data_IF_969037616974
#
_entry.id   IF_969037616974
#
_cell.length_a   1.000
_cell.length_b   1.000
_cell.length_c   1.000
_cell.angle_alpha   90.00
_cell.angle_beta   90.00
_cell.angle_gamma   90.00
#
_symmetry.space_group_name_H-M   'P 1'
#
loop_
_entity.id
_entity.type
_entity.pdbx_description
1 polymer ?
#
# COMPACT_ATOMS: atom_id res chain seq x y z
N UNK A 1 7.93 11.75 -6.19
CA UNK A 1 7.59 10.68 -5.06
C UNK A 1 6.59 11.09 -4.29
N UNK A 2 5.59 10.36 -4.34
CA UNK A 2 4.72 10.48 -3.70
C UNK A 2 4.74 10.51 -1.95
N UNK A 3 4.08 11.91 -1.28
CA UNK A 3 3.81 11.95 -0.06
C UNK A 3 2.21 11.75 0.35
N UNK A 4 2.62 11.33 1.99
CA UNK A 4 1.41 11.06 2.41
C UNK A 4 0.24 11.70 2.27
N UNK A 5 0.01 12.85 2.21
CA UNK A 5 -1.11 13.70 1.29
C UNK A 5 -1.88 13.51 0.84
N UNK A 6 -0.81 13.27 -0.65
CA UNK A 6 -0.85 13.05 -2.14
C UNK A 6 -1.55 11.63 -2.09
N UNK A 7 -1.41 10.70 -1.03
CA UNK A 7 -1.59 9.25 -1.21
C UNK A 7 -3.49 9.18 -0.31
N UNK A 8 -3.36 10.12 0.82
CA UNK A 8 -4.75 10.14 1.44
C UNK A 8 -6.12 10.47 1.02
N UNK A 9 -5.18 11.70 0.06
CA UNK A 9 -6.54 12.06 -1.16
C UNK A 9 -6.65 11.28 -2.06
N UNK A 10 -5.95 10.28 -2.73
CA UNK A 10 -6.15 9.11 -3.80
C UNK A 10 -7.02 7.91 -3.59
N UNK A 11 -6.42 7.71 -2.78
CA UNK A 11 -6.52 6.17 -1.57
C UNK A 11 -7.10 6.05 -0.07
N UNK A 12 -7.60 5.29 0.28
CA UNK A 12 -8.12 4.73 1.45
C UNK A 12 -7.54 3.63 1.87
N UNK A 13 -6.79 3.60 3.28
CA UNK A 13 -6.05 2.51 3.48
C UNK A 13 -6.90 1.93 4.59
N UNK A 14 -7.62 0.40 5.18
CA UNK A 14 -8.16 -0.36 5.91
C UNK A 14 -7.01 -1.14 6.57
N UNK A 15 -6.33 -0.81 7.65
CA UNK A 15 -5.18 -0.66 8.31
C UNK A 15 -5.37 -2.57 9.20
N UNK A 16 -6.91 -2.72 9.31
CA UNK A 16 -7.37 -4.25 9.47
C UNK A 16 -7.55 -5.25 8.77
N UNK A 17 -7.67 -4.75 7.18
CA UNK A 17 -7.60 -5.92 6.61
C UNK A 17 -6.51 -5.54 5.29
N UNK A 18 -5.40 -4.21 5.44
CA UNK A 18 -4.54 -4.09 5.04
C UNK A 18 -5.18 -3.78 3.17
N UNK A 19 -5.85 -3.76 3.09
CA UNK A 19 -6.52 -3.15 2.17
C UNK A 19 -6.55 -1.93 1.31
N UNK A 20 -6.27 -1.86 0.23
CA UNK A 20 -6.65 -0.06 -0.21
C UNK A 20 -7.59 0.24 -1.36
N UNK A 21 -8.43 0.89 -1.33
CA UNK A 21 -9.46 1.25 -2.91
C UNK A 21 -9.49 2.79 -2.82
N UNK A 22 -9.73 2.83 -4.22
CA UNK A 22 -9.51 4.17 -4.76
C UNK A 22 -10.79 5.21 -4.40
N UNK A 23 -10.54 6.09 -3.57
CA UNK A 23 -11.53 7.13 -3.19
C UNK A 23 -12.35 7.43 -4.22
N UNK A 24 -12.27 7.12 -5.36
CA UNK A 24 -12.90 8.00 -6.49
C UNK A 24 -14.06 7.14 -7.27
N UNK A 25 -13.72 6.05 -6.62
CA UNK A 25 -15.02 4.79 -6.96
C UNK A 25 -14.98 3.71 -6.20
N UNK A 26 -14.08 3.31 -4.41
CA UNK A 26 -14.13 2.50 -3.81
C UNK A 26 -13.91 1.18 -4.31
N UNK A 27 -13.46 1.17 -5.79
CA UNK A 27 -12.97 0.01 -6.43
C UNK A 27 -11.44 -0.57 -5.54
N UNK A 28 -11.20 -1.71 -4.96
CA UNK A 28 -10.19 -2.00 -4.79
C UNK A 28 -8.73 -1.78 -5.17
N UNK A 29 -7.74 -1.57 -4.96
CA UNK A 29 -6.71 -0.71 -6.07
C UNK A 29 -5.61 -1.73 -5.35
N UNK A 30 -4.75 -2.23 -6.55
CA UNK A 30 -3.61 -3.09 -6.95
C UNK A 30 -3.57 -4.05 -7.27
N UNK A 31 -2.58 -4.90 -8.02
CA UNK A 31 -2.54 -6.54 -8.65
C UNK A 31 -2.04 -6.86 -7.87
N UNK A 32 -1.79 -8.06 -7.79
CA UNK A 32 -0.97 -8.74 -7.23
C UNK A 32 0.48 -9.58 -8.44
N UNK A 33 1.84 -9.14 -7.70
CA UNK A 33 2.69 -9.10 -8.57
C UNK A 33 3.35 -11.12 -8.97
N UNK A 34 4.27 -11.27 -9.55
CA UNK A 34 4.94 -12.75 -9.72
C UNK A 34 4.83 -13.29 -8.85
N UNK A 35 5.80 -12.04 -7.92
CA UNK A 35 6.03 -12.71 -6.39
C UNK A 35 5.84 -12.85 -4.78
N UNK A 36 3.98 -12.29 -5.70
CA UNK A 36 3.17 -12.60 -4.42
C UNK A 36 2.68 -10.80 -3.70
N UNK A 37 3.46 -10.04 -3.83
CA UNK A 37 3.37 -8.83 -3.59
C UNK A 37 2.26 -7.79 -4.03
N UNK A 38 1.78 -7.06 -3.74
CA UNK A 38 0.27 -6.14 -4.36
C UNK A 38 1.45 -4.75 -4.86
N UNK A 39 1.01 -4.80 -6.04
CA UNK A 39 1.43 -3.31 -6.73
C UNK A 39 0.43 -2.13 -6.98
N UNK A 40 0.82 -0.87 -6.78
CA UNK A 40 -0.79 0.11 -7.02
C UNK A 40 0.15 0.79 -7.40
N UNK A 41 -0.18 1.45 -8.99
CA UNK A 41 0.00 2.15 -10.08
C UNK A 41 -0.48 3.31 -9.87
N UNK A 42 0.30 4.61 -9.60
CA UNK A 42 -0.59 6.01 -9.55
C UNK A 42 0.54 7.23 -10.27
N UNK A 43 0.22 7.66 -11.00
CA UNK A 43 0.55 8.65 -11.91
C UNK A 43 1.46 8.60 -12.59
N UNK A 44 1.66 7.14 -13.26
CA UNK A 44 2.41 6.11 -13.88
C UNK A 44 3.92 5.77 -13.17
N UNK A 45 3.61 5.54 -11.96
CA UNK A 45 4.39 4.44 -11.07
C UNK A 45 3.78 3.43 -10.39
N UNK A 46 4.47 2.63 -10.36
CA UNK A 46 3.99 1.25 -9.55
C UNK A 46 4.77 1.35 -8.02
N UNK A 47 4.17 1.50 -7.25
CA UNK A 47 4.39 1.36 -5.50
C UNK A 47 3.85 0.10 -5.24
N UNK A 48 4.64 -0.65 -4.36
CA UNK A 48 4.35 -1.62 -3.30
C UNK A 48 3.52 -1.26 -2.48
N UNK A 49 2.17 -1.97 -2.01
CA UNK A 49 1.60 -1.73 -1.53
C UNK A 49 1.61 -1.42 -0.08
N UNK A 50 2.54 -2.26 0.62
CA UNK A 50 3.18 -2.71 2.00
C UNK A 50 3.55 -1.23 1.99
N UNK A 51 4.85 -1.25 1.45
CA UNK A 51 5.66 0.39 1.43
C UNK A 51 4.26 2.00 1.42
N UNK A 52 3.55 1.85 0.82
CA UNK A 52 2.41 2.68 0.52
C UNK A 52 1.87 2.54 2.23
N UNK A 53 0.97 1.53 2.54
CA UNK A 53 1.07 1.30 3.74
C UNK A 53 1.65 1.86 4.37
N UNK A 54 2.96 1.79 5.27
CA UNK A 54 4.01 2.77 6.12
C UNK A 54 3.48 4.10 5.53
N UNK A 55 3.64 4.44 4.54
CA UNK A 55 3.94 6.36 3.94
C UNK A 55 2.87 6.52 4.62
N UNK A 56 1.51 6.01 4.61
CA UNK A 56 -0.05 6.19 5.10
C UNK A 56 -0.41 6.64 6.46
N UNK A 57 0.56 5.67 7.36
CA UNK A 57 0.28 5.44 8.27
C UNK A 57 1.18 6.34 9.14
N UNK A 58 2.48 6.52 9.05
CA UNK A 58 3.74 6.85 9.23
C UNK A 58 4.03 8.28 8.77
N UNK A 59 3.96 8.65 7.65
CA UNK A 59 4.21 9.68 6.88
C UNK A 59 5.13 10.10 6.37
N UNK A 60 6.39 8.46 6.13
CA UNK A 60 7.62 8.56 5.21
C UNK A 60 7.84 7.22 4.79
N UNK A 61 8.44 6.76 3.79
CA UNK A 61 8.76 5.60 3.41
C UNK A 61 9.25 4.96 4.11
N UNK A 62 9.49 3.43 4.59
CA UNK A 62 10.23 3.14 5.36
C UNK A 62 12.08 2.54 4.56
N UNK A 63 12.78 3.26 5.60
CA UNK A 63 14.21 3.06 4.61
C UNK A 63 14.83 1.63 4.79
N UNK A 64 14.62 1.07 5.09
CA UNK A 64 14.69 -0.71 4.42
C UNK A 64 13.76 -1.54 4.06
N UNK A 65 13.57 -2.62 3.54
CA UNK A 65 12.43 -3.05 3.37
C UNK A 65 11.55 -4.06 4.42
N UNK A 66 10.69 -3.59 4.33
CA UNK A 66 9.69 -4.40 5.19
C UNK A 66 9.19 -5.69 4.64
N UNK A 67 9.65 -6.69 6.00
CA UNK A 67 9.23 -8.48 6.21
C UNK A 67 7.98 -8.32 6.64
N UNK A 68 7.39 -8.98 5.89
CA UNK A 68 5.59 -9.25 6.25
C UNK A 68 5.71 -10.57 7.36
N UNK A 69 5.19 -10.58 8.91
CA UNK A 69 5.72 -10.95 10.06
C UNK A 69 4.65 -12.47 9.90
N UNK A 70 3.90 -12.71 9.02
CA UNK A 70 3.21 -14.27 8.64
C UNK A 70 3.46 -14.49 7.20
N UNK A 71 4.48 -14.15 6.52
CA UNK A 71 5.09 -14.85 5.61
C UNK A 71 3.68 -14.56 4.47
N UNK A 72 2.70 -13.77 4.51
CA UNK A 72 2.09 -13.88 3.46
C UNK A 72 2.35 -12.19 2.75
N UNK A 73 2.99 -12.57 1.65
CA UNK A 73 3.16 -11.32 0.89
C UNK A 73 2.03 -10.69 0.55
N UNK A 74 0.86 -10.56 0.36
CA UNK A 74 -0.32 -9.89 -0.22
C UNK A 74 -0.91 -9.49 1.30
N UNK A 75 -0.43 -9.55 2.12
CA UNK A 75 -1.39 -9.30 3.21
C UNK A 75 -0.37 -7.73 3.59
N UNK A 76 -1.36 -6.52 3.76
CA UNK A 76 -0.63 -5.65 3.89
C UNK A 76 -1.23 -4.71 5.13
N UNK A 77 -1.64 -5.53 6.16
CA UNK A 77 -1.87 -4.97 7.22
C UNK A 77 -0.71 -4.66 8.12
N UNK A 78 -0.60 -3.08 8.54
CA UNK A 78 0.15 -2.65 8.86
C UNK A 78 0.83 -3.43 10.54
N UNK A 79 -0.08 -4.18 10.96
CA UNK A 79 0.70 -4.70 12.47
C UNK A 79 0.92 -6.31 11.66
N UNK A 80 1.24 -6.45 10.83
CA UNK A 80 2.04 -7.67 10.15
C UNK A 80 3.72 -7.39 9.24
#
# INVERSE_FOLDING_TARGET
MITQSELKNILHYNQDTGVFTWIKNSIVAGTVEKKGYIAIKINRKSYKAHRLAWLYIYGNFPKEQIDHLNGIKNDNCINN
#
